data_IF_546104723658
#
_entry.id   IF_546104723658
#
_cell.length_a   1.000
_cell.length_b   1.000
_cell.length_c   1.000
_cell.angle_alpha   90.00
_cell.angle_beta   90.00
_cell.angle_gamma   90.00
#
_symmetry.space_group_name_H-M   'P 1'
#
loop_
_entity.id
_entity.type
_entity.pdbx_description
1 polymer ?
#
# COMPACT_ATOMS: atom_id res chain seq x y z
N UNK A 1 -29.85 -35.64 3.58
CA UNK A 1 -30.29 -34.16 3.30
C UNK A 1 -28.46 -33.24 3.35
N UNK A 2 -28.25 -33.11 2.05
CA UNK A 2 -26.95 -32.49 1.82
C UNK A 2 -27.44 -30.76 1.75
N UNK A 3 -26.33 -30.38 2.98
CA UNK A 3 -26.70 -29.35 2.67
C UNK A 3 -25.64 -28.29 1.62
N UNK A 4 -25.57 -28.31 0.42
CA UNK A 4 -25.67 -27.55 -0.54
C UNK A 4 -24.94 -26.39 -0.08
N UNK A 5 -23.73 -26.15 0.53
CA UNK A 5 -23.05 -24.64 1.09
C UNK A 5 -23.32 -24.01 -0.50
N UNK A 6 -24.15 -22.88 -0.74
CA UNK A 6 -24.10 -21.79 -1.23
C UNK A 6 -22.91 -21.29 -1.44
N UNK A 7 -21.79 -21.43 -2.11
CA UNK A 7 -20.43 -20.35 -2.32
C UNK A 7 -21.18 -19.18 -3.30
N UNK A 8 -21.76 -18.60 -1.93
CA UNK A 8 -22.36 -16.90 -2.91
C UNK A 8 -21.26 -16.10 -3.81
N UNK A 9 -21.28 -16.86 -4.54
CA UNK A 9 -19.61 -16.12 -5.66
C UNK A 9 -20.23 -15.26 -6.15
N UNK A 10 -21.07 -14.00 -5.73
CA UNK A 10 -21.81 -12.88 -5.99
C UNK A 10 -20.49 -11.93 -6.83
N UNK A 11 -19.99 -11.72 -8.36
CA UNK A 11 -19.27 -11.06 -9.14
C UNK A 11 -18.88 -9.69 -8.91
N UNK A 12 -20.01 -9.34 -7.43
CA UNK A 12 -19.83 -8.10 -6.64
C UNK A 12 -18.81 -7.90 -5.71
N UNK A 13 -18.55 -9.27 -4.71
CA UNK A 13 -17.69 -9.43 -3.86
C UNK A 13 -16.34 -9.98 -4.96
N UNK A 14 -16.26 -10.87 -5.60
CA UNK A 14 -14.96 -10.51 -6.55
C UNK A 14 -14.54 -9.08 -6.86
N UNK A 15 -15.36 -8.59 -7.72
CA UNK A 15 -14.57 -7.28 -7.94
C UNK A 15 -14.28 -6.46 -6.88
N UNK A 16 -14.60 -6.29 -5.42
CA UNK A 16 -14.13 -5.82 -4.35
C UNK A 16 -13.09 -6.74 -3.82
N UNK A 17 -12.92 -7.78 -3.75
CA UNK A 17 -11.86 -8.28 -3.29
C UNK A 17 -10.71 -7.96 -4.27
N UNK A 18 -10.81 -7.91 -5.33
CA UNK A 18 -9.81 -7.72 -6.36
C UNK A 18 -9.11 -6.26 -6.33
N UNK A 19 -10.09 -5.57 -6.11
CA UNK A 19 -10.00 -3.95 -5.77
C UNK A 19 -9.58 -3.80 -4.46
N UNK A 20 -9.77 -4.50 -3.28
CA UNK A 20 -8.97 -3.91 -2.42
C UNK A 20 -7.18 -4.70 -2.09
N UNK A 21 -6.96 -6.00 -3.02
CA UNK A 21 -5.97 -6.46 -3.22
C UNK A 21 -5.26 -5.31 -4.01
N UNK A 22 -6.05 -5.10 -4.93
CA UNK A 22 -4.90 -3.76 -5.78
C UNK A 22 -4.39 -2.35 -5.40
N UNK A 23 -5.30 -2.09 -4.55
CA UNK A 23 -5.09 -1.39 -4.02
C UNK A 23 -4.08 -0.99 -2.68
N UNK A 24 -3.77 -2.60 -1.98
CA UNK A 24 -3.64 -2.46 -0.96
C UNK A 24 -1.85 -2.82 -1.14
N UNK A 25 -1.46 -3.35 -2.65
CA UNK A 25 -0.27 -3.37 -3.25
C UNK A 25 0.12 -2.24 -3.69
N UNK A 26 -0.56 -1.45 -4.24
CA UNK A 26 -0.68 0.27 -4.63
C UNK A 26 -0.24 0.95 -3.43
N UNK A 27 -0.83 0.68 -2.93
CA UNK A 27 -0.38 1.57 -1.16
C UNK A 27 1.23 1.30 -0.77
N UNK A 28 1.12 -0.30 -0.41
CA UNK A 28 2.02 -0.61 0.13
C UNK A 28 3.67 0.21 -0.95
N UNK A 29 3.22 -0.05 -2.49
CA UNK A 29 4.34 0.70 -3.08
C UNK A 29 4.35 2.26 -3.15
N UNK A 30 4.06 2.85 -2.99
CA UNK A 30 3.72 4.69 -2.66
C UNK A 30 4.33 4.84 -1.33
N UNK A 31 4.40 4.10 0.01
CA UNK A 31 4.67 4.29 1.20
C UNK A 31 6.50 3.77 0.79
N UNK A 32 6.68 2.45 0.00
CA UNK A 32 7.99 2.11 -0.13
C UNK A 32 8.85 3.57 -0.98
N UNK A 33 8.34 3.95 -1.74
CA UNK A 33 8.37 4.47 -2.65
C UNK A 33 8.48 6.17 -2.05
N UNK A 34 8.64 6.42 -0.60
CA UNK A 34 7.60 7.52 -0.15
C UNK A 34 7.32 8.91 -0.91
N UNK A 35 6.08 8.26 -1.21
CA UNK A 35 5.62 9.00 -2.22
C UNK A 35 4.02 9.32 -1.33
N UNK A 36 4.29 10.03 -0.46
CA UNK A 36 3.04 10.39 0.47
C UNK A 36 1.82 10.60 -0.25
N UNK A 37 1.69 11.69 -1.09
CA UNK A 37 0.31 12.13 -2.00
C UNK A 37 -0.34 11.01 -2.57
N UNK A 38 0.58 10.00 -2.90
CA UNK A 38 0.29 9.27 -3.93
C UNK A 38 -0.35 7.93 -2.81
N UNK A 39 -0.10 8.20 -1.99
CA UNK A 39 0.03 7.45 -0.57
C UNK A 39 -1.08 7.18 -0.17
N UNK A 40 -1.47 8.39 0.47
CA UNK A 40 -2.83 8.92 1.09
C UNK A 40 -4.07 8.88 0.07
N UNK A 41 -3.63 9.13 -1.47
CA UNK A 41 -5.17 8.97 -1.99
C UNK A 41 -5.41 7.02 -2.04
N UNK A 42 -4.22 6.51 -2.14
CA UNK A 42 -4.84 4.94 -2.09
C UNK A 42 -5.00 4.74 -1.02
N UNK A 43 -4.61 4.87 0.18
CA UNK A 43 -5.77 5.10 1.71
C UNK A 43 -6.79 5.31 1.38
N UNK A 44 -7.19 6.33 0.81
CA UNK A 44 -8.92 6.99 1.30
C UNK A 44 -9.39 6.09 0.54
N UNK A 45 -8.64 5.59 -0.84
CA UNK A 45 -9.52 4.63 -1.85
C UNK A 45 -10.09 3.81 -1.05
N UNK A 46 -8.80 3.38 -0.23
CA UNK A 46 -8.79 1.68 0.00
C UNK A 46 -9.70 1.49 1.02
N UNK A 47 -9.64 2.46 1.92
CA UNK A 47 -10.78 2.55 3.29
C UNK A 47 -12.06 2.48 3.10
N UNK A 48 -12.68 3.84 1.46
CA UNK A 48 -13.57 3.49 1.07
C UNK A 48 -14.29 2.02 0.79
N UNK A 49 -13.61 1.30 0.33
CA UNK A 49 -13.78 0.11 -0.25
C UNK A 49 -13.42 -0.97 0.89
N UNK A 50 -12.87 -0.95 1.56
CA UNK A 50 -12.88 -1.83 2.42
C UNK A 50 -14.35 -1.40 3.60
N UNK A 51 -14.67 -0.13 3.96
CA UNK A 51 -15.99 0.55 4.16
C UNK A 51 -17.00 -0.31 3.30
N UNK A 52 -17.41 0.04 2.42
CA UNK A 52 -18.35 -0.78 1.86
C UNK A 52 -18.94 -2.40 1.80
N UNK A 53 -17.55 -3.62 1.98
CA UNK A 53 -16.98 -4.23 2.03
C UNK A 53 -17.86 -5.19 3.03
N UNK A 54 -17.47 -4.06 4.53
CA UNK A 54 -17.64 -4.48 6.15
C UNK A 54 -19.26 -4.08 6.37
N UNK A 55 -19.69 -3.56 5.39
CA UNK A 55 -21.51 -3.42 5.59
C UNK A 55 -22.32 -4.53 5.32
N UNK A 56 -21.45 -5.09 4.98
CA UNK A 56 -21.72 -6.67 4.17
C UNK A 56 -21.83 -7.45 5.49
N UNK A 57 -23.04 -8.45 6.23
CA UNK A 57 -22.98 -9.06 7.39
C UNK A 57 -22.45 -10.32 7.85
N UNK A 58 -21.65 -10.47 6.13
CA UNK A 58 -20.69 -12.05 6.39
C UNK A 58 -19.51 -11.71 6.08
N UNK A 59 -18.96 -9.86 6.20
CA UNK A 59 -17.73 -9.95 5.95
C UNK A 59 -17.28 -9.64 7.50
N UNK A 60 -15.95 -10.29 7.87
CA UNK A 60 -15.48 -9.45 9.30
C UNK A 60 -14.38 -8.56 8.55
N UNK A 61 -13.61 -7.61 9.32
CA UNK A 61 -12.31 -7.08 9.84
C UNK A 61 -11.02 -8.10 9.41
N UNK A 62 -11.19 -9.10 10.16
CA UNK A 62 -10.05 -10.08 10.14
C UNK A 62 -9.94 -10.62 8.40
N UNK A 63 -11.04 -10.35 7.93
CA UNK A 63 -11.17 -11.06 6.75
C UNK A 63 -10.82 -9.84 5.53
N UNK A 64 -10.60 -8.91 5.66
CA UNK A 64 -10.23 -8.09 4.91
C UNK A 64 -8.65 -7.70 5.22
N UNK A 65 -8.00 -7.39 6.47
CA UNK A 65 -7.02 -7.43 6.90
C UNK A 65 -6.09 -9.03 6.06
N UNK A 66 -6.70 -9.80 6.22
CA UNK A 66 -6.06 -11.25 5.50
C UNK A 66 -5.91 -11.24 4.28
N UNK A 67 -6.65 -10.36 3.31
CA UNK A 67 -7.14 -10.12 1.94
C UNK A 67 -5.74 -9.10 1.78
N UNK A 68 -6.14 -8.31 2.33
CA UNK A 68 -4.68 -6.81 2.52
C UNK A 68 -3.26 -7.62 2.10
N UNK A 69 -3.08 -8.40 3.10
CA UNK A 69 -1.80 -8.81 4.16
C UNK A 69 -1.21 -9.59 2.62
N UNK A 70 -1.77 -10.95 1.94
CA UNK A 70 -1.57 -11.97 1.37
C UNK A 70 -1.71 -11.00 -0.16
N UNK A 71 -2.50 -9.90 -0.41
CA UNK A 71 -1.63 -9.25 -1.91
C UNK A 71 -0.70 -8.67 -1.34
N UNK A 72 -0.37 -7.60 -0.24
CA UNK A 72 1.09 -7.52 -0.38
C UNK A 72 1.92 -8.02 -0.11
N UNK A 73 2.08 -9.22 0.14
CA UNK A 73 3.21 -10.21 0.63
C UNK A 73 3.42 -11.07 -1.00
N UNK A 74 2.44 -10.89 -1.61
CA UNK A 74 3.29 -11.52 -3.26
C UNK A 74 3.26 -10.42 -4.00
N UNK A 75 3.06 -9.03 -3.76
CA UNK A 75 3.13 -8.35 -4.52
C UNK A 75 4.65 -7.54 -3.82
N UNK A 76 5.27 -7.93 -2.75
CA UNK A 76 6.31 -7.20 -2.51
C UNK A 76 7.37 -7.09 -2.85
N UNK A 77 7.80 -8.37 -4.03
CA UNK A 77 8.93 -8.23 -4.20
C UNK A 77 9.16 -7.91 -6.11
N UNK A 78 8.08 -7.74 -6.04
CA UNK A 78 7.49 -6.69 -7.13
C UNK A 78 7.84 -4.89 -6.88
N UNK A 79 7.49 -4.72 -5.38
CA UNK A 79 7.32 -3.37 -5.41
C UNK A 79 9.07 -3.29 -4.99
N UNK A 80 9.90 -4.34 -4.42
CA UNK A 80 11.44 -3.79 -4.32
C UNK A 80 12.32 -4.12 -5.49
N UNK A 81 11.46 -4.53 -6.77
CA UNK A 81 12.15 -4.32 -7.84
C UNK A 81 11.77 -3.18 -8.24
N UNK A 82 10.90 -2.71 -8.47
CA UNK A 82 10.59 -0.86 -8.51
C UNK A 82 11.08 0.03 -7.79
N UNK A 83 11.49 -0.22 -6.46
CA UNK A 83 12.45 0.65 -5.58
C UNK A 83 13.48 0.58 -6.54
N UNK A 84 13.89 -0.48 -6.54
CA UNK A 84 15.83 -0.84 -7.13
C UNK A 84 15.79 0.34 -8.73
N UNK A 85 14.53 -0.46 -9.53
CA UNK A 85 14.56 0.49 -10.61
C UNK A 85 14.45 1.91 -10.68
N UNK A 86 13.84 2.57 -9.31
CA UNK A 86 13.81 3.70 -9.33
C UNK A 86 15.05 4.52 -8.69
N UNK A 87 15.68 3.68 -8.02
CA UNK A 87 17.00 4.26 -7.76
C UNK A 87 18.33 4.07 -8.34
N UNK A 88 17.96 3.42 -9.28
CA UNK A 88 18.66 3.33 -10.93
C UNK A 88 19.13 4.36 -11.55
N UNK A 89 17.00 4.54 -12.08
CA UNK A 89 16.90 6.34 -12.62
C UNK A 89 17.65 7.58 -12.26
N UNK A 90 17.59 7.28 -10.28
CA UNK A 90 17.83 8.51 -9.75
C UNK A 90 19.45 8.75 -9.87
N UNK A 91 19.99 7.70 -9.60
CA UNK A 91 21.40 7.23 -9.94
C UNK A 91 22.32 7.87 -11.46
N UNK A 92 20.88 7.28 -12.76
CA UNK A 92 21.25 7.75 -13.69
C UNK A 92 21.20 9.03 -14.13
N UNK A 93 20.76 10.07 -13.24
CA UNK A 93 20.24 11.30 -13.64
C UNK A 93 21.34 12.13 -12.87
N UNK A 94 21.63 11.68 -11.73
CA UNK A 94 22.74 12.05 -10.83
C UNK A 94 24.30 12.11 -11.71
N UNK A 95 24.54 11.26 -12.32
CA UNK A 95 25.78 11.07 -13.39
C UNK A 95 25.73 11.45 -14.23
N UNK A 96 24.46 12.39 -14.74
CA UNK A 96 24.13 13.42 -15.83
C UNK A 96 24.15 14.92 -15.43
N UNK A 97 24.11 14.64 -14.09
CA UNK A 97 24.02 16.82 -13.87
C UNK A 97 25.44 17.15 -13.80
N UNK A 98 25.69 17.86 -14.28
CA UNK A 98 26.69 19.02 -14.22
C UNK A 98 26.75 19.56 -13.00
N UNK A 99 27.81 19.09 -12.12
CA UNK A 99 27.38 19.70 -10.63
C UNK A 99 28.02 21.01 -10.69
N UNK A 100 28.94 21.61 -11.37
CA UNK A 100 29.49 22.66 -11.61
C UNK A 100 28.36 23.94 -12.19
N UNK A 101 27.23 23.33 -12.40
CA UNK A 101 26.00 24.38 -13.16
C UNK A 101 25.66 24.91 -11.83
N UNK A 102 24.84 26.63 -12.18
CA UNK A 102 24.17 26.91 -10.76
C UNK A 102 23.48 26.22 -10.04
N UNK A 103 22.39 25.17 -10.43
CA UNK A 103 21.68 24.18 -10.05
C UNK A 103 22.06 23.10 -9.78
N UNK A 104 22.98 22.34 -10.72
CA UNK A 104 23.71 21.28 -10.18
C UNK A 104 24.11 20.68 -8.58
N UNK A 105 24.59 21.35 -8.01
CA UNK A 105 24.74 20.34 -6.98
C UNK A 105 23.62 20.63 -6.09
N UNK A 106 22.80 21.19 -5.64
CA UNK A 106 21.51 20.91 -4.84
C UNK A 106 20.49 20.04 -5.64
N UNK A 107 20.66 19.78 -7.05
CA UNK A 107 19.69 18.68 -7.87
C UNK A 107 20.40 17.50 -7.53
N UNK A 108 22.12 17.16 -7.29
CA UNK A 108 22.64 15.93 -7.15
C UNK A 108 22.37 15.96 -5.57
N UNK A 109 22.59 16.80 -4.55
CA UNK A 109 22.20 16.64 -3.09
C UNK A 109 20.96 15.58 -3.16
N UNK A 110 19.83 16.38 -3.58
CA UNK A 110 18.46 16.36 -3.72
C UNK A 110 18.33 14.79 -4.48
N UNK A 111 19.25 14.04 -5.38
CA UNK A 111 18.65 12.54 -5.74
C UNK A 111 19.96 11.85 -4.61
N UNK A 112 21.05 12.39 -4.47
CA UNK A 112 21.39 11.82 -2.94
C UNK A 112 20.78 11.42 -1.83
N UNK A 113 20.07 12.19 -1.19
CA UNK A 113 18.82 12.11 -0.32
C UNK A 113 17.81 11.00 -0.84
N UNK A 114 17.13 11.43 -2.18
CA UNK A 114 15.84 10.70 -2.17
C UNK A 114 16.48 9.22 -2.48
N UNK A 115 18.13 8.38 -2.91
CA UNK A 115 18.40 7.63 -3.14
C UNK A 115 18.52 6.56 -1.71
N UNK A 116 19.32 7.51 -0.59
CA UNK A 116 19.30 7.48 0.38
C UNK A 116 18.36 6.81 1.31
N UNK A 117 16.96 7.76 1.04
CA UNK A 117 15.93 7.15 1.47
C UNK A 117 14.96 5.41 1.07
N UNK A 118 15.24 5.94 -0.51
CA UNK A 118 14.59 4.19 -0.92
C UNK A 118 15.82 3.78 -0.81
N UNK A 119 17.05 3.29 -0.54
CA UNK A 119 17.65 1.98 -0.46
C UNK A 119 17.38 1.84 1.54
N UNK A 120 17.12 3.17 2.31
CA UNK A 120 16.38 2.27 3.80
C UNK A 120 15.59 1.78 3.11
N UNK A 121 14.34 2.46 2.87
CA UNK A 121 12.61 1.47 2.47
C UNK A 121 12.94 0.02 2.14
N UNK A 122 14.30 -0.52 1.72
CA UNK A 122 14.24 -1.73 0.98
C UNK A 122 14.82 -2.56 2.73
N UNK A 123 15.49 -2.13 3.26
CA UNK A 123 15.21 -2.58 4.79
C UNK A 123 14.66 -3.00 6.03
N UNK A 124 13.28 -2.43 5.22
CA UNK A 124 12.09 -2.48 6.48
C UNK A 124 11.61 -3.85 6.19
N UNK A 125 10.90 -4.29 7.26
CA UNK A 125 10.67 -5.77 6.86
C UNK A 125 8.98 -5.48 6.98
N UNK A 126 8.88 -6.47 5.81
CA UNK A 126 7.70 -6.85 5.08
C UNK A 126 6.13 -6.63 6.49
N UNK A 127 6.06 -7.54 7.35
CA UNK A 127 5.12 -7.21 8.32
C UNK A 127 5.10 -5.57 8.88
N UNK A 128 6.07 -4.75 9.14
CA UNK A 128 5.90 -3.99 9.67
C UNK A 128 5.05 -2.73 8.63
N UNK A 129 5.49 -2.89 7.42
CA UNK A 129 5.26 -2.16 6.44
C UNK A 129 3.49 -2.18 5.97
N UNK A 130 3.00 -3.75 6.12
CA UNK A 130 1.87 -4.30 6.09
C UNK A 130 0.75 -3.98 6.98
N UNK A 131 1.90 -3.77 8.42
CA UNK A 131 0.87 -3.24 9.13
C UNK A 131 0.82 -2.03 9.68
N UNK A 132 2.08 -1.01 8.98
CA UNK A 132 1.56 0.37 8.94
C UNK A 132 0.15 0.60 8.04
N UNK A 133 0.29 -0.34 6.52
CA UNK A 133 -0.83 0.00 5.85
C UNK A 133 -2.18 -0.28 6.20
N UNK A 134 -2.50 -1.36 7.08
CA UNK A 134 -3.62 -1.85 7.46
C UNK A 134 -4.33 -0.78 8.49
N UNK A 135 -3.56 -0.49 9.45
CA UNK A 135 -3.46 0.63 10.40
C UNK A 135 -4.29 2.13 10.13
N UNK A 136 -3.59 2.12 8.92
CA UNK A 136 -4.01 3.83 8.34
C UNK A 136 -4.90 3.73 7.56
N UNK A 137 -5.37 2.14 6.68
CA UNK A 137 -6.76 1.84 6.44
C UNK A 137 -7.66 2.14 6.72
N UNK A 138 -7.98 1.17 8.12
CA UNK A 138 -8.72 0.52 9.14
C UNK A 138 -9.11 1.86 9.72
N UNK A 139 -7.83 3.00 10.41
CA UNK A 139 -7.94 4.21 11.03
C UNK A 139 -9.01 5.47 10.00
N UNK A 140 -8.75 5.20 8.64
CA UNK A 140 -9.35 6.14 7.44
C UNK A 140 -10.83 5.56 7.30
N UNK A 141 -11.03 4.02 7.52
CA UNK A 141 -12.36 3.75 7.34
C UNK A 141 -13.63 4.13 8.56
N UNK A 142 -12.52 4.09 9.81
CA UNK A 142 -13.32 4.32 11.10
C UNK A 142 -13.69 5.94 10.94
N UNK A 143 -12.44 6.40 10.39
CA UNK A 143 -12.72 8.11 10.77
C UNK A 143 -13.29 8.60 9.78
N UNK A 144 -13.70 8.24 8.48
CA UNK A 144 -13.96 9.28 7.25
C UNK A 144 -15.39 8.52 6.85
N UNK A 145 -15.52 7.36 7.26
CA UNK A 145 -16.22 6.25 6.40
C UNK A 145 -17.19 5.69 7.24
N UNK A 146 -17.49 6.08 8.38
CA UNK A 146 -17.97 5.22 9.92
C UNK A 146 -18.29 3.61 9.81
N UNK A 147 -17.36 3.20 9.71
CA UNK A 147 -16.97 1.41 9.08
C UNK A 147 -16.91 1.28 10.84
N UNK A 148 -17.84 0.31 11.01
CA UNK A 148 -18.06 -0.54 12.79
C UNK A 148 -16.97 -1.63 12.14
N UNK A 149 -15.67 -1.97 13.38
CA UNK A 149 -14.94 -2.67 13.03
C UNK A 149 -15.13 -3.42 14.38
N UNK A 150 -14.71 -4.44 14.03
CA UNK A 150 -15.46 -5.73 15.28
C UNK A 150 -14.02 -5.39 16.28
N UNK A 151 -12.91 -4.81 16.49
CA UNK A 151 -11.64 -4.59 16.87
C UNK A 151 -10.85 -3.68 16.37
N UNK A 152 -10.26 -2.75 17.85
CA UNK A 152 -9.30 -1.87 17.57
C UNK A 152 -8.39 -2.41 16.79
N UNK A 153 -7.89 -0.96 15.85
CA UNK A 153 -6.71 -1.15 14.62
C UNK A 153 -5.10 -1.15 15.40
N UNK A 154 -4.80 -2.80 16.00
CA UNK A 154 -3.85 -3.27 16.83
C UNK A 154 -3.74 -1.88 18.18
N UNK A 155 -2.94 -2.90 19.38
CA UNK A 155 -2.99 -2.46 20.54
C UNK A 155 -1.80 -1.49 20.55
#
# INVERSE_FOLDING_TARGET
MGTLEKKDNSPVKEAFNDLIQAQSARAMHYLLLHDQNNYDNEINKLAQSCSNVLQQPTITSDFVVNLMEKSMTSSYLEALKNIQHTIEQCKEKKDKIVVNSFYGEKEAASLSKRIAVLEKSKTIAPPVIMEQVVRDVLTQAVDKYNSVIDRPPYP
#
